data_IF_010086899366
#
_entry.id   IF_010086899366
#
_cell.length_a   1.000
_cell.length_b   1.000
_cell.length_c   1.000
_cell.angle_alpha   90.00
_cell.angle_beta   90.00
_cell.angle_gamma   90.00
#
_symmetry.space_group_name_H-M   'P 1'
#
loop_
_entity.id
_entity.type
_entity.pdbx_description
1 polymer ?
#
# COMPACT_ATOMS: atom_id res chain seq x y z
N UNK A 1 -19.49 6.19 -6.37
CA UNK A 1 -18.72 5.80 -7.38
C UNK A 1 -19.27 4.94 -8.75
N UNK A 2 -19.92 3.90 -8.26
CA UNK A 2 -20.73 2.64 -8.80
C UNK A 2 -21.66 3.34 -10.37
N UNK A 3 -22.56 4.48 -9.70
CA UNK A 3 -23.58 5.40 -10.18
C UNK A 3 -23.28 5.53 -11.64
N UNK A 4 -21.83 6.01 -11.65
CA UNK A 4 -21.66 7.16 -12.51
C UNK A 4 -20.57 6.66 -13.53
N UNK A 5 -20.26 6.68 -15.01
CA UNK A 5 -19.13 6.44 -15.26
C UNK A 5 -18.06 7.52 -14.94
N UNK A 6 -16.51 6.94 -15.23
CA UNK A 6 -15.22 7.82 -15.06
C UNK A 6 -15.26 8.88 -15.21
N UNK A 7 -15.82 9.15 -16.71
CA UNK A 7 -15.79 10.32 -17.30
C UNK A 7 -17.10 11.25 -17.24
N UNK A 8 -18.02 11.20 -16.73
CA UNK A 8 -18.70 11.90 -16.20
C UNK A 8 -18.23 12.96 -15.37
N UNK A 9 -19.44 14.20 -15.02
CA UNK A 9 -19.14 15.72 -14.41
C UNK A 9 -19.25 14.63 -12.94
N UNK A 10 -20.30 14.00 -12.98
CA UNK A 10 -21.02 13.67 -11.69
C UNK A 10 -19.28 12.83 -10.44
N UNK A 11 -19.10 11.79 -11.49
CA UNK A 11 -18.07 11.09 -10.82
C UNK A 11 -16.51 12.27 -10.58
N UNK A 12 -16.36 12.23 -11.48
CA UNK A 12 -15.05 13.88 -11.02
C UNK A 12 -15.79 14.62 -10.21
N UNK A 13 -16.76 15.20 -9.83
CA UNK A 13 -16.94 16.00 -8.42
C UNK A 13 -16.89 14.81 -7.12
N UNK A 14 -17.80 13.61 -7.55
CA UNK A 14 -17.30 12.96 -6.15
C UNK A 14 -16.03 12.27 -5.78
N UNK A 15 -15.07 12.50 -7.10
CA UNK A 15 -13.36 12.64 -6.45
C UNK A 15 -12.54 13.83 -5.80
N UNK A 16 -13.61 14.95 -6.46
CA UNK A 16 -12.82 16.04 -5.46
C UNK A 16 -13.58 16.54 -4.56
N UNK A 17 -15.05 15.73 -4.11
CA UNK A 17 -15.47 15.53 -2.91
C UNK A 17 -14.93 14.86 -1.98
N UNK A 18 -14.48 13.63 -1.91
CA UNK A 18 -13.52 12.56 -1.16
C UNK A 18 -12.33 13.01 -0.86
N UNK A 19 -11.79 14.27 -1.72
CA UNK A 19 -10.40 14.41 -2.08
C UNK A 19 -10.36 15.60 -0.74
N UNK A 20 -11.42 16.53 -0.79
CA UNK A 20 -11.66 17.50 0.56
C UNK A 20 -11.77 16.98 1.52
N UNK A 21 -12.64 15.87 1.31
CA UNK A 21 -12.48 15.05 2.85
C UNK A 21 -11.69 14.45 3.36
N UNK A 22 -10.51 14.04 2.58
CA UNK A 22 -9.71 13.26 3.03
C UNK A 22 -8.55 14.52 3.88
N UNK A 23 -8.03 15.64 2.66
CA UNK A 23 -7.67 16.47 3.23
C UNK A 23 -8.56 17.50 4.87
N UNK A 24 -9.56 17.24 4.60
CA UNK A 24 -10.25 17.77 6.56
C UNK A 24 -10.01 16.66 7.03
N UNK A 25 -10.22 15.26 7.14
CA UNK A 25 -10.16 14.44 8.11
C UNK A 25 -8.83 14.49 8.60
N UNK A 26 -7.69 15.21 7.31
CA UNK A 26 -6.01 14.99 7.52
C UNK A 26 -6.01 16.38 8.90
N UNK A 27 -6.62 17.40 8.17
CA UNK A 27 -6.57 18.46 8.99
C UNK A 27 -7.18 18.31 10.99
N UNK A 28 -8.10 17.63 10.60
CA UNK A 28 -8.86 17.56 12.14
C UNK A 28 -7.85 16.50 12.90
N UNK A 29 -6.99 15.49 12.19
CA UNK A 29 -6.23 14.64 12.88
C UNK A 29 -5.25 15.21 13.31
N UNK A 30 -4.80 15.98 12.85
CA UNK A 30 -3.00 17.19 12.57
C UNK A 30 -3.43 17.84 14.31
N UNK A 31 -4.56 18.44 14.23
CA UNK A 31 -5.26 19.58 15.13
C UNK A 31 -5.53 19.03 16.92
N UNK A 32 -5.32 17.33 16.26
CA UNK A 32 -6.10 16.63 17.59
C UNK A 32 -4.85 16.09 18.15
N UNK A 33 -3.95 15.38 17.27
CA UNK A 33 -2.42 15.09 17.90
C UNK A 33 -1.63 16.30 18.21
N UNK A 34 -1.93 17.44 17.61
CA UNK A 34 -0.78 18.70 18.09
C UNK A 34 -1.18 19.43 19.11
N UNK A 35 -2.40 19.15 19.56
CA UNK A 35 -2.76 19.36 20.99
C UNK A 35 -2.57 18.44 22.11
N UNK A 36 -2.17 17.31 21.67
CA UNK A 36 -1.24 16.16 22.90
C UNK A 36 -0.09 16.60 23.32
N UNK A 37 0.70 16.55 21.35
CA UNK A 37 2.35 16.63 21.50
C UNK A 37 3.13 18.31 21.78
N UNK A 38 2.01 19.15 22.39
CA UNK A 38 2.15 20.84 22.87
C UNK A 38 2.74 20.33 24.33
N UNK A 39 2.29 19.42 25.51
CA UNK A 39 2.73 19.00 26.12
C UNK A 39 4.47 18.51 26.41
N UNK A 40 5.06 18.39 25.05
CA UNK A 40 6.20 17.90 25.42
C UNK A 40 7.13 18.50 24.51
N UNK A 41 8.13 19.22 25.01
CA UNK A 41 9.46 19.61 24.83
C UNK A 41 9.64 20.93 23.39
N UNK A 42 10.28 21.87 24.27
CA UNK A 42 10.46 23.40 23.58
C UNK A 42 12.13 23.22 23.05
N UNK A 43 12.35 22.13 22.29
CA UNK A 43 13.42 22.05 21.49
C UNK A 43 13.87 21.13 20.26
N UNK A 44 13.26 22.08 18.72
CA UNK A 44 14.15 21.83 17.74
C UNK A 44 13.45 22.34 16.24
N UNK A 45 14.61 23.30 16.68
CA UNK A 45 15.35 24.35 15.14
C UNK A 45 15.87 23.52 14.42
N UNK A 46 15.52 22.60 13.53
CA UNK A 46 16.04 22.62 12.28
C UNK A 46 15.32 22.12 11.31
N UNK A 47 15.36 22.85 10.20
CA UNK A 47 14.27 23.06 9.34
C UNK A 47 14.55 21.77 7.94
N UNK A 48 13.87 20.44 8.58
CA UNK A 48 14.01 19.70 7.72
C UNK A 48 13.02 18.31 7.99
N UNK A 49 11.97 18.23 8.82
CA UNK A 49 11.26 17.04 9.00
C UNK A 49 9.83 17.58 8.75
N UNK A 50 9.11 18.13 8.09
CA UNK A 50 8.06 18.08 8.36
C UNK A 50 6.98 16.79 7.36
N UNK A 51 6.99 16.16 8.67
CA UNK A 51 5.85 15.30 8.53
C UNK A 51 5.03 15.82 9.51
N UNK A 52 4.10 16.73 9.54
CA UNK A 52 2.98 17.49 9.68
C UNK A 52 2.60 17.15 11.47
N UNK A 53 2.46 15.24 11.32
CA UNK A 53 2.46 14.33 12.62
C UNK A 53 3.69 14.07 12.95
N UNK A 54 4.44 15.01 13.68
CA UNK A 54 5.49 14.73 14.72
C UNK A 54 5.07 13.90 15.63
N UNK A 55 4.05 13.14 15.84
CA UNK A 55 3.77 12.34 17.10
C UNK A 55 4.46 10.96 17.10
N UNK A 56 5.48 10.35 15.81
CA UNK A 56 5.97 9.32 15.53
C UNK A 56 5.22 7.81 15.95
N UNK A 57 4.24 8.06 15.66
CA UNK A 57 2.86 7.14 16.24
C UNK A 57 2.01 6.69 15.18
N UNK A 58 1.63 7.28 14.34
CA UNK A 58 0.49 7.54 13.27
C UNK A 58 1.17 7.34 11.98
N UNK A 59 0.50 6.19 11.12
CA UNK A 59 0.94 6.31 9.90
C UNK A 59 -0.49 6.13 9.20
N UNK A 60 -0.17 6.30 8.16
CA UNK A 60 -1.66 6.59 6.67
C UNK A 60 -1.44 5.78 5.77
N UNK A 61 -2.50 5.59 5.50
CA UNK A 61 -2.61 4.64 3.73
C UNK A 61 -3.76 5.03 3.38
N UNK A 62 -3.49 5.31 2.36
CA UNK A 62 -4.47 5.75 1.61
C UNK A 62 -4.93 4.81 0.09
N UNK A 63 -5.51 4.07 -0.28
CA UNK A 63 -5.80 3.39 -1.64
C UNK A 63 -7.12 3.36 -1.78
N UNK A 64 -7.97 2.26 -2.59
CA UNK A 64 -8.66 2.03 -3.31
C UNK A 64 -9.02 0.54 -3.05
N UNK A 65 -10.10 -0.42 -3.15
CA UNK A 65 -10.51 -1.87 -3.50
C UNK A 65 -10.35 -2.07 -4.58
N UNK A 66 -10.45 -1.22 -6.17
CA UNK A 66 -10.64 -1.69 -7.59
C UNK A 66 -10.91 -0.34 -8.12
N UNK A 67 -10.64 -0.10 -9.42
CA UNK A 67 -10.73 0.50 -10.10
C UNK A 67 -11.94 0.74 -10.56
N UNK A 68 -12.47 1.01 -12.20
CA UNK A 68 -13.33 1.38 -12.93
C UNK A 68 -13.06 1.84 -14.57
N UNK A 69 -13.62 0.40 -15.25
CA UNK A 69 -12.89 0.46 -16.44
C UNK A 69 -13.97 2.06 -17.08
N UNK A 70 -13.97 2.51 -18.95
CA UNK A 70 -14.46 3.24 -19.07
C UNK A 70 -16.07 2.67 -19.56
N UNK A 71 -16.02 1.97 -19.44
CA UNK A 71 -17.39 0.61 -19.47
C UNK A 71 -18.24 1.02 -18.34
N UNK A 72 -17.95 1.56 -17.09
CA UNK A 72 -17.93 1.44 -15.54
C UNK A 72 -18.43 -0.05 -14.80
N UNK A 73 -17.11 -0.81 -15.95
CA UNK A 73 -17.10 -2.20 -15.09
C UNK A 73 -16.10 -2.12 -14.30
N UNK A 74 -16.56 -3.07 -13.10
CA UNK A 74 -14.93 -3.23 -12.29
C UNK A 74 -14.86 -4.77 -11.80
N UNK A 75 -15.16 -5.83 -12.48
CA UNK A 75 -14.85 -7.09 -12.05
C UNK A 75 -14.59 -8.09 -12.91
N UNK A 76 -13.92 -7.24 -14.29
CA UNK A 76 -13.07 -7.98 -15.43
C UNK A 76 -11.65 -7.79 -15.07
N UNK A 77 -10.78 -8.58 -15.25
CA UNK A 77 -9.30 -7.81 -15.46
C UNK A 77 -8.79 -7.13 -16.17
N UNK A 78 -9.61 -6.12 -16.38
CA UNK A 78 -9.08 -4.96 -17.35
C UNK A 78 -8.00 -4.25 -16.05
N UNK A 79 -6.64 -3.64 -16.17
CA UNK A 79 -6.04 -2.50 -15.50
C UNK A 79 -6.77 -1.65 -15.37
N UNK A 80 -7.69 -0.70 -15.95
CA UNK A 80 -8.20 -0.22 -15.53
C UNK A 80 -9.22 0.18 -14.02
N UNK A 81 -9.44 -1.67 -13.86
CA UNK A 81 -10.68 -2.12 -12.62
C UNK A 81 -9.52 -2.28 -11.78
N UNK A 82 -8.26 -2.99 -11.90
CA UNK A 82 -7.11 -3.70 -11.22
C UNK A 82 -6.32 -2.93 -10.79
N UNK A 83 -5.89 -1.84 -10.90
CA UNK A 83 -5.45 -1.13 -11.02
C UNK A 83 -5.64 0.58 -9.91
N UNK A 84 -4.72 -0.14 -8.53
CA UNK A 84 -5.25 1.14 -7.34
C UNK A 84 -4.04 1.93 -7.11
N UNK A 85 -4.16 2.95 -6.99
CA UNK A 85 -3.09 4.01 -6.02
C UNK A 85 -2.94 3.70 -4.47
N UNK A 86 -1.77 3.38 -4.59
CA UNK A 86 -1.63 3.14 -2.55
C UNK A 86 -0.83 4.70 -2.61
N UNK A 87 -0.84 5.10 -1.24
CA UNK A 87 0.02 6.27 -0.96
C UNK A 87 -0.22 5.93 0.49
N UNK A 88 1.33 5.71 1.20
CA UNK A 88 1.38 5.69 2.43
C UNK A 88 2.73 6.74 3.17
N UNK A 89 2.13 7.49 4.02
CA UNK A 89 3.06 8.50 4.73
C UNK A 89 2.90 8.12 6.93
N UNK A 90 3.57 8.85 7.07
CA UNK A 90 3.89 9.09 8.79
C UNK A 90 4.67 7.88 9.27
N UNK A 91 4.37 7.32 10.53
CA UNK A 91 5.33 6.81 11.08
C UNK A 91 5.70 5.45 10.70
N UNK A 92 7.19 4.68 10.96
CA UNK A 92 7.27 3.88 10.45
C UNK A 92 7.64 3.66 8.87
N UNK A 93 7.26 4.60 8.22
CA UNK A 93 7.51 4.78 6.96
C UNK A 93 8.25 5.68 6.14
N UNK A 94 8.81 4.40 5.22
CA UNK A 94 9.80 5.40 4.36
C UNK A 94 9.58 6.30 3.79
N UNK A 95 10.69 8.08 3.70
CA UNK A 95 10.48 8.93 2.88
C UNK A 95 10.42 8.65 1.11
N UNK A 96 9.91 9.24 0.40
CA UNK A 96 10.21 9.03 -1.33
C UNK A 96 11.48 9.38 -1.46
N UNK A 97 11.55 7.98 -2.13
CA UNK A 97 13.26 8.35 -2.75
C UNK A 97 13.29 8.66 -3.88
N UNK A 98 14.67 9.60 -4.31
CA UNK A 98 15.11 10.40 -5.82
C UNK A 98 15.59 9.52 -6.57
N UNK A 99 15.23 9.30 -7.76
CA UNK A 99 15.65 8.95 -8.86
C UNK A 99 17.06 9.42 -8.57
N UNK A 100 18.20 8.78 -9.13
CA UNK A 100 19.22 9.75 -9.63
C UNK A 100 19.29 9.25 -10.96
N UNK A 101 20.43 10.22 -11.29
CA UNK A 101 20.54 10.57 -12.79
C UNK A 101 21.31 9.39 -12.93
N UNK A 102 20.66 8.05 -13.41
CA UNK A 102 22.03 6.83 -14.32
C UNK A 102 21.22 5.77 -13.68
N UNK A 103 20.19 5.93 -12.93
CA UNK A 103 19.57 5.21 -12.11
C UNK A 103 17.75 4.40 -13.37
N UNK A 104 18.11 3.42 -13.93
CA UNK A 104 16.93 3.15 -14.47
C UNK A 104 16.09 3.08 -13.92
N UNK A 105 14.86 3.37 -13.56
CA UNK A 105 13.74 3.03 -12.98
C UNK A 105 13.84 1.54 -12.66
N UNK A 106 14.73 0.88 -11.83
CA UNK A 106 14.90 -0.35 -11.48
C UNK A 106 13.18 -0.50 -10.84
N UNK A 107 12.19 -0.79 -11.27
CA UNK A 107 11.13 -1.32 -10.89
C UNK A 107 11.55 -2.54 -9.89
N UNK A 108 11.78 -1.91 -8.55
CA UNK A 108 11.64 -3.12 -7.36
C UNK A 108 10.40 -3.03 -6.94
N UNK A 109 9.74 -3.63 -8.08
CA UNK A 109 8.98 -4.70 -7.73
C UNK A 109 9.39 -6.05 -7.37
N UNK A 110 9.43 -6.34 -5.72
CA UNK A 110 9.37 -7.90 -5.16
C UNK A 110 8.80 -8.38 -6.14
N UNK A 111 6.99 -8.25 -6.18
CA UNK A 111 6.41 -9.30 -7.24
C UNK A 111 6.54 -8.64 -8.25
N UNK A 112 7.85 -9.43 -8.79
CA UNK A 112 8.12 -9.78 -10.04
C UNK A 112 6.84 -10.53 -10.76
N UNK A 113 6.08 -9.89 -11.73
CA UNK A 113 4.21 -9.77 -12.29
C UNK A 113 4.52 -11.66 -11.95
N UNK A 114 3.53 -12.46 -11.50
CA UNK A 114 3.50 -13.63 -11.58
C UNK A 114 2.38 -14.22 -12.14
N UNK A 115 2.06 -13.13 -13.48
CA UNK A 115 1.30 -13.70 -14.88
C UNK A 115 1.88 -12.71 -16.12
N UNK A 116 3.08 -12.00 -15.97
CA UNK A 116 3.49 -11.71 -17.63
C UNK A 116 2.85 -10.90 -17.93
N UNK A 117 2.21 -9.62 -17.04
CA UNK A 117 1.98 -8.26 -17.10
C UNK A 117 3.10 -7.42 -17.72
N UNK A 118 2.89 -6.81 -18.63
CA UNK A 118 3.45 -5.95 -19.34
C UNK A 118 3.37 -4.91 -18.96
N UNK A 119 4.35 -3.83 -18.44
CA UNK A 119 4.69 -3.04 -18.21
C UNK A 119 4.91 -1.81 -18.86
N UNK A 120 3.85 -1.36 -20.32
CA UNK A 120 4.10 -0.84 -20.95
C UNK A 120 3.09 0.53 -20.93
N UNK A 121 2.53 0.93 -20.05
CA UNK A 121 1.97 2.52 -19.69
C UNK A 121 1.81 2.94 -18.50
N UNK A 122 3.02 2.78 -17.69
CA UNK A 122 3.35 3.21 -16.41
C UNK A 122 4.40 4.80 -16.80
N UNK A 123 5.13 4.47 -17.89
CA UNK A 123 6.26 5.78 -17.59
C UNK A 123 5.45 7.47 -17.76
N UNK A 124 3.85 7.14 -17.94
CA UNK A 124 3.05 8.32 -18.70
C UNK A 124 3.00 8.36 -17.49
N UNK A 125 2.02 8.18 -16.61
CA UNK A 125 1.33 7.94 -15.32
C UNK A 125 2.84 8.99 -14.46
N UNK A 126 3.52 8.36 -14.13
CA UNK A 126 4.59 8.94 -13.11
C UNK A 126 5.01 10.44 -13.76
N UNK A 127 5.09 10.18 -15.36
CA UNK A 127 4.94 11.96 -15.78
C UNK A 127 3.78 13.01 -15.63
N UNK A 128 3.05 12.11 -15.92
CA UNK A 128 1.05 13.04 -15.81
C UNK A 128 1.29 13.37 -13.84
N UNK A 129 1.46 13.07 -13.24
CA UNK A 129 1.53 12.98 -12.08
C UNK A 129 2.80 13.73 -11.28
N UNK A 130 4.14 14.15 -12.07
CA UNK A 130 5.10 15.25 -11.72
C UNK A 130 6.10 14.49 -10.61
N UNK A 131 5.58 12.99 -11.33
CA UNK A 131 6.73 12.20 -10.01
C UNK A 131 8.03 11.34 -10.67
N UNK A 132 8.17 12.02 -12.08
CA UNK A 132 9.20 11.56 -12.37
C UNK A 132 10.64 11.58 -11.60
N UNK A 133 10.84 12.26 -10.73
CA UNK A 133 12.13 11.70 -9.96
C UNK A 133 11.85 11.52 -8.78
N UNK A 134 10.54 10.46 -8.74
CA UNK A 134 10.81 9.85 -7.08
C UNK A 134 10.96 8.32 -8.16
N UNK A 135 11.11 7.36 -7.04
CA UNK A 135 11.34 6.01 -6.94
C UNK A 135 9.39 5.41 -6.78
N UNK A 136 8.73 4.69 -7.27
CA UNK A 136 7.13 4.26 -7.33
C UNK A 136 7.83 2.69 -6.97
N UNK A 137 7.46 1.89 -6.00
CA UNK A 137 6.65 0.95 -6.04
C UNK A 137 5.55 0.13 -5.84
N UNK A 138 5.25 -0.89 -6.81
CA UNK A 138 3.73 -1.41 -6.79
C UNK A 138 3.90 -2.52 -6.22
N UNK A 139 2.44 -2.65 -5.66
CA UNK A 139 2.45 -4.06 -4.93
C UNK A 139 1.10 -4.34 -5.67
N UNK A 140 0.95 -5.96 -4.60
CA UNK A 140 -0.13 -6.81 -5.30
C UNK A 140 -1.00 -6.20 -4.33
N UNK A 141 -2.38 -6.14 -3.77
CA UNK A 141 -3.96 -5.50 -2.92
C UNK A 141 -3.65 -6.59 -2.20
N UNK A 142 -2.86 -7.72 -2.52
CA UNK A 142 -2.87 -8.75 -0.94
C UNK A 142 -2.30 -8.37 0.25
N UNK A 143 -0.89 -7.43 -0.26
CA UNK A 143 0.12 -7.07 0.61
C UNK A 143 -0.15 -5.99 1.63
N UNK A 144 -1.22 -5.57 0.69
CA UNK A 144 -1.99 -4.55 2.11
C UNK A 144 -1.70 -4.64 2.82
N UNK A 145 -2.67 -5.80 3.51
CA UNK A 145 -2.67 -6.38 4.79
C UNK A 145 -1.53 -6.44 5.93
N UNK A 146 -0.72 -7.60 5.25
CA UNK A 146 0.75 -7.81 5.57
C UNK A 146 1.23 -6.20 6.49
N UNK A 147 1.03 -5.16 5.32
CA UNK A 147 1.92 -3.46 5.40
C UNK A 147 1.23 -2.92 6.38
N UNK A 148 -0.28 -3.19 6.75
CA UNK A 148 -0.97 -2.91 7.72
C UNK A 148 -0.80 -3.38 9.13
N UNK A 149 -0.67 -4.54 9.18
CA UNK A 149 0.03 -5.42 10.42
C UNK A 149 0.73 -5.50 11.00
N UNK A 150 1.72 -4.94 10.14
CA UNK A 150 3.28 -4.48 10.56
C UNK A 150 3.48 -3.02 11.31
N UNK A 151 2.25 -2.12 10.46
CA UNK A 151 2.50 -0.85 10.88
C UNK A 151 2.19 -0.65 12.07
N UNK A 152 0.92 -1.65 12.52
CA UNK A 152 0.57 -1.27 13.83
C UNK A 152 1.32 -2.13 14.66
N UNK A 153 2.15 -2.84 14.67
CA UNK A 153 2.41 -4.12 15.34
C UNK A 153 1.47 -5.30 16.21
N UNK A 154 0.74 -5.84 14.74
CA UNK A 154 -0.02 -7.12 15.63
C UNK A 154 0.48 -8.12 14.53
N UNK A 155 0.14 -9.52 15.11
CA UNK A 155 0.17 -10.70 14.37
C UNK A 155 -0.33 -10.57 12.41
N UNK A 156 0.38 -11.04 11.59
CA UNK A 156 -0.46 -11.53 10.61
C UNK A 156 -1.96 -12.01 10.45
N UNK A 157 -2.82 -11.76 9.65
CA UNK A 157 -3.76 -12.25 9.51
C UNK A 157 -3.73 -14.04 8.88
N UNK A 158 -3.57 -14.71 9.48
CA UNK A 158 -3.44 -16.19 9.49
C UNK A 158 -3.47 -16.89 8.01
N UNK A 159 -4.60 -16.41 7.02
CA UNK A 159 -4.93 -16.46 5.75
C UNK A 159 -4.51 -15.95 4.61
N UNK A 160 -4.08 -14.89 5.20
CA UNK A 160 -3.09 -13.53 3.78
C UNK A 160 -2.53 -14.36 3.69
N UNK A 161 -2.32 -14.39 2.27
CA UNK A 161 -1.51 -14.16 1.37
C UNK A 161 -0.64 -13.42 0.47
N UNK A 162 -0.32 -12.66 1.32
CA UNK A 162 0.35 -11.26 0.75
C UNK A 162 1.80 -11.20 1.42
N UNK A 163 2.42 -10.61 0.97
CA UNK A 163 4.13 -10.57 0.89
C UNK A 163 4.14 -9.19 1.55
N UNK A 164 4.73 -8.83 2.80
CA UNK A 164 5.41 -7.37 3.30
C UNK A 164 5.56 -6.83 3.06
N UNK A 165 5.42 -5.46 1.98
CA UNK A 165 6.55 -4.62 1.04
C UNK A 165 7.02 -4.39 1.89
N UNK A 166 8.29 -4.65 2.21
CA UNK A 166 9.46 -3.76 3.28
C UNK A 166 9.81 -2.46 3.12
N UNK A 167 10.00 -2.17 1.27
CA UNK A 167 10.17 -1.37 0.75
C UNK A 167 9.31 0.45 1.26
N UNK A 168 8.30 0.21 1.57
CA UNK A 168 7.16 1.21 2.51
C UNK A 168 8.02 1.44 3.82
N UNK A 169 8.52 0.66 4.48
CA UNK A 169 9.43 0.77 5.90
C UNK A 169 10.38 1.36 6.13
N UNK A 170 10.87 2.00 6.92
CA UNK A 170 11.95 2.84 7.45
C UNK A 170 12.78 1.23 7.48
N UNK A 171 14.46 1.12 7.53
CA UNK A 171 14.86 0.50 7.29
C UNK A 171 15.68 0.22 9.13
N UNK A 172 14.93 -0.16 10.10
CA UNK A 172 15.04 -0.67 11.20
C UNK A 172 15.18 -2.12 11.45
N UNK A 173 15.65 -2.04 12.76
CA UNK A 173 15.69 -3.73 13.17
C UNK A 173 14.34 -4.03 13.39
N UNK A 174 13.23 -3.57 13.57
CA UNK A 174 11.79 -3.77 13.71
C UNK A 174 11.36 -4.45 11.73
N UNK A 175 11.62 -3.70 10.82
CA UNK A 175 11.29 -4.43 9.38
C UNK A 175 11.66 -5.80 9.20
N UNK A 176 12.80 -5.89 10.01
CA UNK A 176 13.46 -7.46 9.74
C UNK A 176 12.58 -8.22 10.65
N UNK A 177 12.76 -7.80 11.67
CA UNK A 177 11.43 -8.66 12.35
C UNK A 177 9.96 -8.91 11.71
N UNK A 178 9.36 -8.01 11.49
CA UNK A 178 8.52 -8.04 10.87
C UNK A 178 8.63 -8.61 9.31
N UNK A 179 9.21 -8.59 8.95
CA UNK A 179 9.64 -9.74 7.34
C UNK A 179 9.69 -11.18 7.61
N UNK A 180 10.45 -11.50 8.75
CA UNK A 180 10.66 -12.65 9.13
C UNK A 180 9.42 -13.43 9.74
N UNK A 181 8.41 -12.88 10.35
CA UNK A 181 7.10 -13.49 10.82
C UNK A 181 6.02 -13.36 9.73
N UNK A 182 6.24 -12.43 8.25
CA UNK A 182 5.45 -12.31 7.85
C UNK A 182 5.79 -13.74 6.63
N UNK A 183 7.26 -14.12 6.83
CA UNK A 183 7.26 -15.33 6.03
C UNK A 183 6.97 -17.02 6.93
N UNK A 184 7.42 -16.73 8.21
CA UNK A 184 6.72 -17.82 9.28
C UNK A 184 5.42 -18.03 8.81
N UNK A 185 4.30 -16.60 8.72
CA UNK A 185 3.25 -16.98 8.56
C UNK A 185 2.51 -17.52 7.54
N UNK A 186 3.77 -16.79 6.27
CA UNK A 186 2.92 -17.79 5.11
C UNK A 186 3.70 -19.42 5.11
N UNK A 187 4.63 -20.10 5.40
CA UNK A 187 5.28 -21.00 5.35
C UNK A 187 3.89 -21.77 6.56
N UNK A 188 3.59 -21.13 7.38
CA UNK A 188 2.62 -22.35 8.14
C UNK A 188 1.23 -22.14 7.09
N UNK A 189 1.14 -21.11 6.49
CA UNK A 189 -0.41 -21.30 5.22
C UNK A 189 -0.20 -22.44 4.71
N UNK A 190 0.81 -22.14 3.82
CA UNK A 190 1.34 -23.20 2.78
C UNK A 190 1.41 -24.75 3.34
N UNK A 191 2.57 -25.06 4.39
CA UNK A 191 2.51 -26.52 5.11
C UNK A 191 0.75 -26.91 5.87
N UNK A 192 0.02 -26.22 5.77
CA UNK A 192 -1.08 -26.39 6.34
C UNK A 192 -2.02 -26.65 4.94
N UNK A 193 -2.12 -26.12 4.30
CA UNK A 193 -2.77 -26.17 2.99
C UNK A 193 -2.63 -27.15 2.07
N UNK A 194 -1.33 -27.90 2.38
CA UNK A 194 -0.55 -29.23 1.54
C UNK A 194 -0.83 -30.47 2.43
N UNK A 195 -0.87 -30.30 3.57
CA UNK A 195 -1.47 -31.36 4.31
C UNK A 195 -2.64 -31.54 4.11
N UNK A 196 -3.87 -30.23 4.07
CA UNK A 196 -4.87 -30.38 3.77
C UNK A 196 -5.46 -31.31 2.54
N UNK A 197 -4.83 -30.77 1.73
CA UNK A 197 -4.71 -31.77 0.12
C UNK A 197 -4.07 -32.93 0.15
N UNK A 198 -3.57 -33.70 1.06
CA UNK A 198 -2.75 -34.94 1.31
C UNK A 198 -3.94 -35.93 1.75
N UNK A 199 -4.26 -35.27 2.75
CA UNK A 199 -5.91 -35.71 3.80
C UNK A 199 -6.91 -35.82 2.95
N UNK A 200 -7.13 -34.98 2.26
CA UNK A 200 -8.76 -35.21 1.11
C UNK A 200 -8.33 -36.06 -0.21
N UNK A 201 -6.97 -36.12 -0.57
CA UNK A 201 -6.66 -36.93 -1.95
C UNK A 201 -6.66 -38.70 -1.19
N UNK A 202 -6.00 -38.80 -0.34
CA UNK A 202 -6.29 -40.58 0.48
C UNK A 202 -7.72 -40.54 0.18
N UNK A 203 -8.63 -39.72 0.99
CA UNK A 203 -10.34 -40.30 0.95
C UNK A 203 -10.84 -39.82 -0.34
N UNK A 204 -10.01 -39.92 -1.75
CA UNK A 204 -11.34 -39.71 -2.66
C UNK A 204 -10.60 -41.03 -3.73
N UNK A 205 -9.37 -42.38 -3.13
CA UNK A 205 -8.93 -43.13 -4.16
C UNK A 205 -10.29 -44.43 -4.00
N UNK A 206 -10.89 -44.53 -4.91
CA UNK A 206 -11.81 -45.82 -4.47
C UNK A 206 -10.92 -47.26 -4.11
N UNK A 207 -10.97 -48.07 -3.30
CA UNK A 207 -10.45 -49.18 -3.05
C UNK A 207 -10.84 -50.04 -4.69
#
# INVERSE_FOLDING_TARGET
GHAHRPHSHEYKDNVKLVDRGVQSMFELFERWVGRRSMQRQPSCLTLVCCSEFNDGRTAYVFTSDHGMSNKGAHGDGEPANTRTPIVVWGAGIRPPMKVSAGDTPVELSPAAPRDGWVQSTEASVSQSWGLRSRMRFDIHQADVAPLLAALIGIDYPTNSVGVLPYQYMLPTKYRITALRANVEQLYTHVDFRARQQRENATVTLPR
#
